data_IF_085304737407
#
_entry.id   IF_085304737407
#
_cell.length_a   1.000
_cell.length_b   1.000
_cell.length_c   1.000
_cell.angle_alpha   90.00
_cell.angle_beta   90.00
_cell.angle_gamma   90.00
#
_symmetry.space_group_name_H-M   'P 1'
#
loop_
_entity.id
_entity.type
_entity.pdbx_description
1 polymer ?
#
# COMPACT_ATOMS: atom_id res chain seq x y z
N UNK A 1 5.50 14.19 10.74
CA UNK A 1 5.72 13.12 10.21
C UNK A 1 4.08 12.19 10.02
N UNK A 2 4.77 11.62 8.83
CA UNK A 2 3.10 11.30 8.56
C UNK A 2 2.91 9.46 9.44
N UNK A 3 1.44 9.02 9.90
CA UNK A 3 1.41 7.57 9.97
C UNK A 3 1.48 6.97 9.26
N UNK A 4 1.88 5.69 9.26
CA UNK A 4 2.10 4.38 8.76
C UNK A 4 0.55 3.56 9.31
N UNK A 5 0.00 3.09 9.14
CA UNK A 5 -0.94 1.99 9.74
C UNK A 5 -1.85 1.12 9.16
N UNK A 6 -2.12 0.23 9.26
CA UNK A 6 -3.00 -0.57 8.87
C UNK A 6 -4.27 -0.26 8.94
N UNK A 7 -5.10 -0.46 7.54
CA UNK A 7 -6.85 -0.30 7.85
C UNK A 7 -7.14 -1.25 8.91
N UNK A 8 -8.02 -0.23 10.13
CA UNK A 8 -8.51 -0.95 11.43
C UNK A 8 -9.05 -2.24 11.07
N UNK A 9 -9.99 -2.27 10.10
CA UNK A 9 -10.48 -3.40 10.09
C UNK A 9 -9.99 -4.56 9.37
N UNK A 10 -8.36 -4.52 8.67
CA UNK A 10 -7.87 -5.51 7.95
C UNK A 10 -6.67 -5.66 9.40
N UNK A 11 -6.06 -5.08 10.19
CA UNK A 11 -5.10 -5.40 11.67
C UNK A 11 -4.35 -6.86 11.32
N UNK A 12 -5.16 -7.45 11.59
CA UNK A 12 -4.82 -9.00 11.89
C UNK A 12 -3.90 -9.58 10.61
N UNK A 13 -5.08 -9.10 9.77
CA UNK A 13 -4.66 -10.10 8.42
C UNK A 13 -3.36 -9.44 7.74
N UNK A 14 -2.91 -8.09 7.72
CA UNK A 14 -1.80 -7.32 7.55
C UNK A 14 -0.75 -8.30 8.15
N UNK A 15 -0.87 -8.12 9.37
CA UNK A 15 -0.11 -8.61 10.52
C UNK A 15 0.50 -10.40 9.58
N UNK A 16 -0.54 -10.83 10.05
CA UNK A 16 -0.07 -12.38 9.29
C UNK A 16 0.83 -12.65 8.44
N UNK A 17 0.42 -11.51 7.25
CA UNK A 17 1.48 -11.44 6.41
C UNK A 17 3.11 -10.99 6.02
N UNK A 18 2.76 -10.19 7.79
CA UNK A 18 4.11 -10.40 7.67
C UNK A 18 4.78 -11.24 8.46
N UNK A 19 3.59 -11.65 9.29
CA UNK A 19 4.83 -12.99 10.29
C UNK A 19 4.89 -14.46 9.21
N UNK A 20 4.25 -14.35 7.93
CA UNK A 20 4.52 -14.86 7.10
C UNK A 20 6.14 -14.57 6.27
N UNK A 21 6.18 -13.77 6.46
CA UNK A 21 7.77 -13.20 5.64
C UNK A 21 9.11 -13.55 6.46
N UNK A 22 10.22 -13.70 5.72
CA UNK A 22 11.26 -14.25 5.99
C UNK A 22 12.08 -12.71 6.87
N UNK A 23 12.86 -13.07 8.00
CA UNK A 23 13.34 -12.05 8.72
C UNK A 23 13.84 -11.01 7.46
N UNK A 24 14.69 -11.02 6.63
CA UNK A 24 15.34 -10.38 5.65
C UNK A 24 14.20 -9.64 5.23
N UNK A 25 12.88 -9.95 4.71
CA UNK A 25 11.72 -9.11 3.84
C UNK A 25 11.33 -8.55 5.14
N UNK A 26 11.06 -9.20 6.57
CA UNK A 26 10.08 -7.59 7.32
C UNK A 26 11.13 -7.12 7.51
N UNK A 27 12.82 -6.93 7.57
CA UNK A 27 13.55 -5.55 7.82
C UNK A 27 13.61 -4.62 6.35
N UNK A 28 13.15 -5.08 5.79
CA UNK A 28 12.93 -4.67 4.39
C UNK A 28 11.73 -3.85 4.09
N UNK A 29 10.43 -4.44 4.66
CA UNK A 29 9.28 -3.89 5.11
C UNK A 29 9.69 -2.22 6.24
N UNK A 30 9.64 -2.93 7.15
CA UNK A 30 10.06 -1.82 8.23
C UNK A 30 10.70 -0.41 7.71
N UNK A 31 11.88 -1.02 6.91
CA UNK A 31 12.55 0.30 6.36
C UNK A 31 11.86 0.87 5.57
N UNK A 32 11.12 0.31 4.70
CA UNK A 32 9.85 1.14 3.86
C UNK A 32 9.18 1.73 4.84
N UNK A 33 8.67 1.51 5.73
CA UNK A 33 7.28 1.99 6.17
C UNK A 33 8.03 2.79 7.06
N UNK A 34 9.55 3.26 7.35
CA UNK A 34 10.03 4.42 7.98
C UNK A 34 9.95 5.30 7.20
N UNK A 35 10.52 4.80 6.01
CA UNK A 35 10.74 6.32 4.79
C UNK A 35 9.45 6.74 4.25
N UNK A 36 8.37 5.35 4.78
CA UNK A 36 7.03 6.07 4.07
C UNK A 36 6.60 7.35 5.41
N UNK A 37 7.15 7.38 6.11
CA UNK A 37 6.61 8.33 7.51
C UNK A 37 7.31 9.86 7.02
N UNK A 38 8.31 9.84 6.21
CA UNK A 38 8.86 11.04 5.90
C UNK A 38 8.93 11.53 4.32
N UNK A 39 8.74 10.48 3.51
CA UNK A 39 8.67 10.49 1.78
C UNK A 39 7.25 10.37 1.40
N UNK A 40 7.51 10.76 0.26
CA UNK A 40 5.97 10.51 -0.41
C UNK A 40 6.62 8.94 -1.13
N UNK A 41 5.42 8.04 -1.83
CA UNK A 41 6.07 7.15 -2.83
C UNK A 41 6.49 7.66 -3.94
N UNK A 42 6.95 7.07 -5.04
CA UNK A 42 7.26 6.96 -6.35
C UNK A 42 6.40 7.20 -7.08
N UNK A 43 6.21 7.66 -8.23
CA UNK A 43 4.90 8.22 -8.76
C UNK A 43 5.29 7.10 -9.67
N UNK A 44 6.09 6.36 -10.46
CA UNK A 44 6.75 5.04 -11.30
C UNK A 44 6.02 3.98 -10.61
N UNK A 45 5.64 4.09 -9.09
CA UNK A 45 5.41 2.73 -8.23
C UNK A 45 3.57 3.06 -8.16
N UNK A 46 2.65 3.96 -8.36
CA UNK A 46 1.46 4.46 -8.81
C UNK A 46 0.43 3.81 -9.58
N UNK A 47 -0.34 3.07 -8.62
CA UNK A 47 -1.24 2.03 -9.32
C UNK A 47 -2.67 2.99 -9.56
N UNK A 48 -2.24 3.76 -9.13
CA UNK A 48 -4.12 4.98 -9.54
C UNK A 48 -5.22 5.41 -8.46
N UNK A 49 -5.70 6.68 -8.50
CA UNK A 49 -6.53 7.32 -7.55
C UNK A 49 -7.69 6.55 -8.27
N UNK A 50 -8.13 6.26 -6.27
CA UNK A 50 -9.54 5.76 -5.97
C UNK A 50 -10.48 6.87 -5.41
N UNK A 51 -11.77 6.68 -5.79
CA UNK A 51 -12.86 7.56 -4.84
C UNK A 51 -12.35 9.30 -4.88
N UNK A 52 -11.04 9.23 -5.87
CA UNK A 52 -10.67 10.97 -6.03
C UNK A 52 -10.05 11.41 -5.01
N UNK A 53 -9.73 10.25 -4.11
CA UNK A 53 -8.88 10.54 -2.76
C UNK A 53 -8.02 9.35 -1.87
N UNK A 54 -7.92 7.94 -2.90
CA UNK A 54 -6.90 7.36 -2.18
C UNK A 54 -5.85 7.03 -3.38
N UNK A 55 -4.42 7.60 -3.37
CA UNK A 55 -3.56 7.10 -4.37
C UNK A 55 -2.97 6.09 -3.45
N UNK A 56 -3.11 5.08 -4.78
CA UNK A 56 -2.52 3.46 -4.54
C UNK A 56 -1.09 3.36 -4.94
N UNK A 57 0.18 2.87 -3.84
CA UNK A 57 0.86 2.39 -4.89
C UNK A 57 1.54 0.63 -4.15
N UNK A 58 2.14 0.27 -5.24
CA UNK A 58 3.12 -0.80 -4.92
C UNK A 58 4.29 -0.73 -4.58
N UNK A 59 5.24 -0.94 -3.44
CA UNK A 59 6.78 -0.41 -3.48
C UNK A 59 7.40 -1.72 -3.48
N UNK A 60 8.72 -2.08 -4.12
CA UNK A 60 8.96 -2.90 -4.31
C UNK A 60 9.75 -3.31 -2.63
N UNK A 61 9.71 -4.53 -2.01
CA UNK A 61 10.28 -4.50 -0.70
C UNK A 61 12.05 -5.25 -0.81
N UNK A 62 12.80 -3.98 -0.47
CA UNK A 62 14.38 -4.23 -0.70
C UNK A 62 14.88 -5.72 -0.29
N UNK A 63 15.32 -6.55 -0.86
CA UNK A 63 16.02 -7.48 -0.50
C UNK A 63 15.18 -8.92 -0.34
N UNK A 64 13.58 -8.57 -0.77
CA UNK A 64 12.27 -9.59 -0.78
C UNK A 64 11.67 -9.52 -2.29
N UNK A 65 12.35 -9.59 -3.08
CA UNK A 65 12.50 -10.21 -4.86
C UNK A 65 11.05 -10.58 -4.85
N UNK A 66 10.22 -11.33 -4.37
CA UNK A 66 8.83 -12.14 -4.54
C UNK A 66 7.36 -11.27 -3.74
N UNK A 67 8.08 -10.08 -3.31
CA UNK A 67 6.47 -9.47 -2.52
C UNK A 67 6.90 -7.86 -2.87
N UNK A 68 6.00 -7.70 -2.49
CA UNK A 68 5.58 -6.02 -2.54
C UNK A 68 4.86 -5.02 -1.70
N UNK A 69 5.28 -4.11 -1.24
CA UNK A 69 4.16 -3.66 0.24
C UNK A 69 2.91 -2.92 -0.81
N UNK A 70 1.54 -2.76 -0.39
CA UNK A 70 0.85 -1.86 -0.96
C UNK A 70 0.31 -0.92 0.07
N UNK A 71 0.46 -0.03 -0.51
CA UNK A 71 -0.31 1.27 0.49
C UNK A 71 -1.58 2.25 -0.44
N UNK A 72 -2.16 2.73 0.47
CA UNK A 72 -2.78 3.56 -0.04
C UNK A 72 -2.67 5.25 0.80
N UNK A 73 -2.15 6.51 0.05
CA UNK A 73 -2.22 7.78 0.43
C UNK A 73 -3.69 8.38 0.86
N UNK A 74 -4.18 8.51 1.69
CA UNK A 74 -5.22 9.49 1.73
C UNK A 74 -5.11 10.89 1.54
N UNK A 75 -5.46 11.54 0.09
CA UNK A 75 -4.92 12.76 -0.75
C UNK A 75 -6.33 13.93 0.21
N UNK A 76 -7.68 13.02 0.19
CA UNK A 76 -8.77 14.11 0.71
C UNK A 76 -8.66 14.60 1.66
N UNK A 77 -7.28 14.36 2.78
CA UNK A 77 -7.17 15.14 3.95
C UNK A 77 -5.26 15.69 3.68
N UNK A 78 -5.27 16.69 4.53
CA UNK A 78 -4.10 17.77 4.41
C UNK A 78 -2.83 16.81 4.34
N UNK A 79 -1.58 17.56 4.06
CA UNK A 79 -0.64 17.15 4.34
C UNK A 79 0.15 17.31 5.42
N UNK A 80 0.71 15.69 5.97
CA UNK A 80 1.51 14.97 5.08
C UNK A 80 0.34 13.74 5.06
N UNK A 81 -0.31 13.67 4.39
CA UNK A 81 -1.25 12.77 4.08
C UNK A 81 -0.90 11.08 4.25
N UNK A 82 -2.36 11.02 5.17
CA UNK A 82 -1.74 9.95 6.05
C UNK A 82 -1.90 8.32 5.10
N UNK A 83 -1.10 7.44 5.62
CA UNK A 83 -0.93 6.48 4.92
C UNK A 83 -1.57 5.45 5.69
N UNK A 84 -2.23 4.36 4.38
CA UNK A 84 -2.75 2.93 4.97
C UNK A 84 -2.15 2.39 4.37
N UNK A 85 -1.35 1.17 5.38
CA UNK A 85 -1.14 -0.08 5.56
C UNK A 85 -2.08 -1.19 4.76
N UNK A 86 -2.02 -1.41 3.31
CA UNK A 86 -3.18 -2.30 2.83
C UNK A 86 -2.52 -3.62 2.85
N UNK A 87 -1.20 -3.86 2.93
CA UNK A 87 -0.45 -5.31 3.07
C UNK A 87 0.57 -5.28 2.31
N UNK A 88 0.73 -7.15 2.09
CA UNK A 88 1.74 -6.94 1.46
C UNK A 88 1.58 -8.11 0.14
N UNK A 89 1.88 -7.88 -1.06
CA UNK A 89 1.16 -8.75 -2.41
C UNK A 89 2.46 -9.30 -2.92
N UNK A 90 2.05 -10.74 -3.50
CA UNK A 90 3.33 -11.05 -4.09
C UNK A 90 3.44 -10.39 -5.26
N UNK A 91 4.76 -10.13 -5.34
CA UNK A 91 4.94 -9.54 -7.20
C UNK A 91 5.10 -10.65 -8.23
N UNK A 92 3.77 -10.65 -8.86
CA UNK A 92 3.28 -11.21 -9.54
C UNK A 92 2.18 -11.41 -10.39
N UNK A 93 2.57 -11.25 -11.83
CA UNK A 93 0.99 -10.76 -12.36
C UNK A 93 0.53 -9.76 -12.26
N UNK A 94 -1.11 -8.65 -12.44
CA UNK A 94 -1.25 -7.74 -12.31
C UNK A 94 -1.03 -6.99 -10.93
N UNK A 95 0.21 -6.68 -10.11
CA UNK A 95 0.32 -6.39 -9.22
C UNK A 95 -0.76 -5.29 -8.93
N UNK A 96 -1.02 -4.28 -9.26
CA UNK A 96 -1.62 -3.06 -8.87
C UNK A 96 -3.04 -3.52 -9.29
N UNK A 97 -3.60 -4.36 -10.26
CA UNK A 97 -5.27 -4.66 -9.94
C UNK A 97 -5.44 -5.20 -8.50
N UNK A 98 -4.21 -6.44 -8.25
CA UNK A 98 -4.48 -6.88 -6.56
C UNK A 98 -4.44 -5.82 -5.88
N UNK A 99 -3.65 -4.74 -5.49
CA UNK A 99 -3.56 -3.45 -4.49
C UNK A 99 -5.12 -2.68 -4.92
N UNK A 100 -5.48 -2.44 -6.05
CA UNK A 100 -6.67 -1.86 -6.02
C UNK A 100 -8.01 -2.34 -5.38
N UNK A 101 -8.03 -3.96 -6.09
CA UNK A 101 -9.14 -4.84 -5.03
C UNK A 101 -9.11 -5.07 -3.48
N UNK A 102 -7.46 -4.46 -2.99
CA UNK A 102 -7.40 -4.84 -2.10
C UNK A 102 -7.67 -3.56 -1.16
N UNK A 103 -8.00 -1.97 -1.54
CA UNK A 103 -7.80 -0.97 -1.17
C UNK A 103 -9.09 -1.21 -1.08
N UNK A 104 -10.00 -1.43 -2.27
CA UNK A 104 -11.67 -1.56 -2.04
C UNK A 104 -12.22 -1.96 -1.07
N UNK A 105 -12.03 -3.62 -0.57
CA UNK A 105 -12.07 -4.45 -0.01
C UNK A 105 -11.89 -3.49 1.63
N UNK A 106 -10.63 -3.06 1.80
CA UNK A 106 -10.29 -2.71 3.13
C UNK A 106 -11.12 -1.61 3.60
N UNK A 107 -11.24 -0.67 2.41
CA UNK A 107 -11.91 0.72 2.56
C UNK A 107 -13.90 0.14 2.18
N UNK A 108 -14.19 -0.80 1.96
CA UNK A 108 -15.41 -1.33 1.73
C UNK A 108 -15.65 -0.74 0.94
N UNK A 109 -15.43 -0.13 -0.03
CA UNK A 109 -15.94 0.58 -1.17
C UNK A 109 -17.08 -0.55 -2.30
N UNK A 110 -18.20 -0.14 -2.93
CA UNK A 110 -18.92 -1.11 -3.42
C UNK A 110 -18.56 -0.20 -4.78
N UNK A 111 -18.60 -1.05 -5.80
CA UNK A 111 -18.29 -0.39 -7.22
C UNK A 111 -17.70 0.96 -7.31
N UNK A 112 -16.24 1.45 -6.68
CA UNK A 112 -15.37 2.68 -6.52
C UNK A 112 -15.30 3.33 -7.82
N UNK A 113 -15.14 4.56 -8.19
CA UNK A 113 -13.85 4.91 -9.22
C UNK A 113 -12.96 4.60 -9.07
N UNK A 114 -12.23 4.83 -10.23
CA UNK A 114 -10.89 4.67 -10.35
C UNK A 114 -10.23 5.91 -11.71
N UNK A 115 -9.15 6.28 -11.23
CA UNK A 115 -8.34 6.93 -12.74
C UNK A 115 -7.11 6.01 -13.02
N UNK A 116 -6.60 5.93 -13.80
CA UNK A 116 -5.33 5.20 -13.90
C UNK A 116 -4.22 5.72 -13.79
N UNK A 117 -3.08 4.84 -13.29
CA UNK A 117 -1.60 5.59 -12.86
C UNK A 117 -1.17 6.05 -13.88
N UNK A 118 -1.37 6.10 -15.24
CA UNK A 118 -1.07 6.37 -16.96
C UNK A 118 -2.26 6.86 -17.14
N UNK A 119 -2.19 8.06 -17.54
CA UNK A 119 -2.58 8.34 -18.91
C UNK A 119 -2.01 8.94 -20.57
#
# INVERSE_FOLDING_TARGET
MRKVAPVPARYEAVLDEFRALSPRCVAGADFLLEELESADPDLDERCGLLEDRYEIYTIAIPDCRGSVLAVALDTGRRPPWPCLLLGILPRRGAVCDAARLRAAQHLSLIDPSWEPAHG
#
